data_IF_388006296482
#
_entry.id   IF_388006296482
#
_cell.length_a   1.000
_cell.length_b   1.000
_cell.length_c   1.000
_cell.angle_alpha   90.00
_cell.angle_beta   90.00
_cell.angle_gamma   90.00
#
_symmetry.space_group_name_H-M   'P 1'
#
loop_
_entity.id
_entity.type
_entity.pdbx_description
1 polymer ?
#
# COMPACT_ATOMS: atom_id res chain seq x y z
N UNK A 1 1.49 31.22 -24.14
CA UNK A 1 0.49 30.90 -23.64
C UNK A 1 0.32 29.50 -23.14
N UNK A 2 0.61 28.74 -21.93
CA UNK A 2 0.45 27.19 -22.08
C UNK A 2 -0.57 27.06 -22.43
N UNK A 3 -0.72 25.67 -23.19
CA UNK A 3 -2.14 25.21 -23.52
C UNK A 3 -2.81 24.62 -22.07
N UNK A 4 -3.38 24.13 -22.27
CA UNK A 4 -4.63 23.45 -21.29
C UNK A 4 -3.56 22.55 -20.61
N UNK A 5 -3.34 22.35 -19.41
CA UNK A 5 -3.17 21.17 -19.02
C UNK A 5 -4.15 20.17 -18.88
N UNK A 6 -4.36 19.29 -19.96
CA UNK A 6 -5.44 18.35 -20.03
C UNK A 6 -5.09 17.04 -18.69
N UNK A 7 -5.98 17.37 -17.81
CA UNK A 7 -5.86 16.72 -16.53
C UNK A 7 -5.42 15.13 -16.31
N UNK A 8 -4.20 15.42 -15.17
CA UNK A 8 -3.43 14.22 -14.75
C UNK A 8 -4.30 12.97 -14.43
N UNK A 9 -5.71 13.05 -15.20
CA UNK A 9 -6.95 12.06 -14.50
C UNK A 9 -6.22 10.48 -15.10
N UNK A 10 -5.37 10.33 -15.86
CA UNK A 10 -5.29 9.12 -16.56
C UNK A 10 -4.88 7.77 -16.28
N UNK A 11 -4.01 8.16 -14.80
CA UNK A 11 -3.39 6.69 -13.51
C UNK A 11 -3.67 7.00 -12.71
N UNK A 12 -4.88 7.49 -12.19
CA UNK A 12 -4.94 7.39 -10.89
C UNK A 12 -5.43 6.12 -9.89
N UNK A 13 -5.10 5.52 -9.41
CA UNK A 13 -6.08 4.29 -8.71
C UNK A 13 -7.04 4.54 -7.88
N UNK A 14 -7.97 4.39 -8.66
CA UNK A 14 -9.67 4.35 -8.21
C UNK A 14 -10.14 3.72 -7.57
N UNK A 15 -9.42 2.64 -7.01
CA UNK A 15 -9.68 1.79 -6.04
C UNK A 15 -10.28 2.26 -4.43
N UNK A 16 -9.76 3.62 -3.71
CA UNK A 16 -10.30 4.41 -2.54
C UNK A 16 -11.42 5.22 -3.08
N UNK A 17 -11.38 5.33 -4.44
CA UNK A 17 -12.65 6.36 -4.46
C UNK A 17 -14.03 5.27 -4.72
N UNK A 18 -13.55 4.43 -5.39
CA UNK A 18 -14.99 3.26 -5.53
C UNK A 18 -15.20 2.40 -4.37
N UNK A 19 -14.58 2.23 -3.54
CA UNK A 19 -14.70 1.77 -2.05
C UNK A 19 -15.49 2.86 -1.07
N UNK A 20 -15.28 3.97 -1.42
CA UNK A 20 -15.65 4.80 -0.67
C UNK A 20 -17.59 5.64 -1.12
N UNK A 21 -17.30 5.22 -2.53
CA UNK A 21 -18.74 5.45 -3.56
C UNK A 21 -19.57 4.15 -3.09
N UNK A 22 -19.19 2.95 -2.87
CA UNK A 22 -20.14 1.89 -2.47
C UNK A 22 -20.14 2.09 -1.41
N UNK A 23 -19.63 2.58 0.01
CA UNK A 23 -20.17 3.17 1.22
C UNK A 23 -20.94 3.49 1.43
N UNK A 24 -21.01 4.83 0.29
CA UNK A 24 -22.84 5.65 0.20
C UNK A 24 -23.93 4.95 -0.28
N UNK A 25 -23.65 3.43 -0.46
CA UNK A 25 -24.62 3.10 -1.42
C UNK A 25 -25.14 3.49 -2.92
N UNK A 26 -24.20 3.85 -3.63
CA UNK A 26 -24.27 4.30 -4.56
C UNK A 26 -24.59 3.47 -5.48
N UNK A 27 -26.00 2.54 -5.96
CA UNK A 27 -25.95 1.23 -6.41
C UNK A 27 -25.38 1.36 -8.36
N UNK A 28 -25.99 2.39 -8.50
CA UNK A 28 -24.71 2.94 -9.83
C UNK A 28 -24.29 3.83 -10.14
N UNK A 29 -23.03 3.07 -9.94
CA UNK A 29 -21.49 3.86 -10.90
C UNK A 29 -22.23 4.41 -11.91
N UNK A 30 -22.74 4.18 -12.86
CA UNK A 30 -22.98 4.60 -14.00
C UNK A 30 -23.85 5.55 -13.86
N UNK A 31 -24.67 5.81 -12.98
CA UNK A 31 -25.56 7.30 -12.80
C UNK A 31 -24.42 8.20 -12.14
N UNK A 32 -23.46 7.82 -11.31
CA UNK A 32 -22.86 8.90 -10.88
C UNK A 32 -22.54 9.74 -11.54
N UNK A 33 -22.77 11.48 -11.64
CA UNK A 33 -22.25 12.57 -12.58
C UNK A 33 -21.21 13.12 -12.22
N UNK A 34 -20.08 12.40 -12.91
CA UNK A 34 -18.66 12.84 -12.61
C UNK A 34 -18.60 13.93 -13.54
N UNK A 35 -17.74 14.91 -13.02
CA UNK A 35 -17.08 16.26 -13.84
C UNK A 35 -16.58 15.29 -15.15
N UNK A 36 -15.82 15.04 -14.78
CA UNK A 36 -14.77 14.30 -15.96
C UNK A 36 -15.24 12.67 -15.37
N UNK A 37 -16.08 11.90 -16.34
CA UNK A 37 -15.99 10.39 -16.40
C UNK A 37 -14.71 9.24 -16.54
N UNK A 38 -14.28 8.74 -15.23
CA UNK A 38 -12.79 7.62 -15.18
C UNK A 38 -13.53 6.84 -16.80
N UNK A 39 -12.19 6.23 -17.06
CA UNK A 39 -12.39 5.06 -18.68
C UNK A 39 -12.93 4.15 -17.65
N UNK A 40 -14.27 3.36 -18.35
CA UNK A 40 -14.89 2.57 -17.74
C UNK A 40 -13.71 0.83 -17.26
N UNK A 41 -12.84 0.94 -18.30
CA UNK A 41 -11.60 0.32 -17.49
C UNK A 41 -10.83 0.49 -16.28
N UNK A 42 -10.24 1.68 -16.14
CA UNK A 42 -10.22 1.63 -14.81
C UNK A 42 -11.25 1.80 -13.58
N UNK A 43 -12.54 1.73 -13.93
CA UNK A 43 -13.34 1.47 -12.77
C UNK A 43 -13.52 0.20 -12.68
N UNK A 44 -13.76 -0.81 -13.96
CA UNK A 44 -13.48 -2.22 -13.90
C UNK A 44 -12.48 -2.67 -13.23
N UNK A 45 -11.50 -2.40 -13.44
CA UNK A 45 -10.07 -2.81 -12.45
C UNK A 45 -9.87 -2.36 -11.24
N UNK A 46 -10.77 -0.91 -10.81
CA UNK A 46 -10.52 -0.68 -9.37
C UNK A 46 -11.60 -1.58 -8.66
N UNK A 47 -12.69 -1.92 -8.95
CA UNK A 47 -13.65 -3.20 -8.65
C UNK A 47 -13.46 -4.66 -8.93
N UNK A 48 -12.34 -4.70 -9.64
CA UNK A 48 -11.72 -6.41 -9.76
C UNK A 48 -10.75 -6.23 -8.41
N UNK A 49 -9.77 -5.56 -8.22
CA UNK A 49 -8.93 -5.18 -7.04
C UNK A 49 -9.04 -4.89 -5.87
N UNK A 50 -10.49 -4.60 -5.54
CA UNK A 50 -11.07 -5.02 -4.19
C UNK A 50 -12.07 -6.15 -4.12
N UNK A 51 -12.62 -6.43 -5.27
CA UNK A 51 -13.01 -8.11 -4.90
C UNK A 51 -11.51 -8.89 -4.37
N UNK A 52 -10.73 -8.52 -5.30
CA UNK A 52 -8.98 -9.52 -4.88
C UNK A 52 -8.70 -9.04 -2.94
N UNK A 53 -9.17 -8.11 -2.71
CA UNK A 53 -8.60 -7.28 -1.47
C UNK A 53 -9.79 -7.91 -0.43
N UNK A 54 -10.80 -8.71 -1.23
CA UNK A 54 -12.17 -9.75 -0.01
C UNK A 54 -12.71 -8.00 0.40
N UNK A 55 -12.82 -6.78 -0.11
CA UNK A 55 -13.87 -5.84 0.20
C UNK A 55 -14.63 -5.87 -0.42
N UNK A 56 -15.16 -6.68 -1.02
CA UNK A 56 -16.73 -7.01 -2.11
C UNK A 56 -17.05 -8.64 -2.13
N UNK A 57 -18.20 -8.96 -1.66
CA UNK A 57 -18.70 -10.13 -1.62
C UNK A 57 -19.41 -10.52 -2.63
N UNK A 58 -19.78 -11.89 -3.30
CA UNK A 58 -20.57 -12.66 -3.82
C UNK A 58 -21.15 -11.73 -4.93
N UNK A 59 -22.05 -10.79 -4.29
CA UNK A 59 -23.31 -10.06 -5.30
C UNK A 59 -22.74 -8.31 -5.43
N UNK A 60 -21.02 -8.12 -4.78
CA UNK A 60 -20.80 -6.89 -5.53
C UNK A 60 -20.74 -5.46 -4.07
N UNK A 61 -21.49 -6.53 -3.01
CA UNK A 61 -21.44 -5.07 -2.36
C UNK A 61 -20.73 -5.24 -1.17
N UNK A 62 -20.49 -4.22 -0.39
CA UNK A 62 -19.35 -4.19 0.58
C UNK A 62 -19.44 -5.46 1.74
N UNK A 63 -18.29 -6.25 1.56
CA UNK A 63 -18.40 -7.10 3.01
C UNK A 63 -18.12 -6.15 4.05
N UNK A 64 -17.87 -7.40 5.17
CA UNK A 64 -17.34 -6.86 6.37
C UNK A 64 -16.19 -5.71 6.64
N UNK A 65 -15.11 -6.84 5.67
CA UNK A 65 -14.15 -6.46 5.56
C UNK A 65 -13.88 -4.88 4.65
N UNK A 66 -14.80 -5.00 3.89
CA UNK A 66 -14.96 -3.77 2.93
C UNK A 66 -15.59 -2.80 3.58
N UNK A 67 -16.61 -2.53 5.12
CA UNK A 67 -17.04 -1.89 5.52
C UNK A 67 -15.90 -1.04 6.68
N UNK A 68 -14.97 -2.42 7.06
CA UNK A 68 -14.03 -1.97 7.80
C UNK A 68 -12.88 -0.93 7.02
N UNK A 69 -12.34 -1.43 6.15
CA UNK A 69 -11.76 -0.75 5.21
C UNK A 69 -12.54 0.36 4.47
N UNK A 70 -13.15 1.01 4.13
CA UNK A 70 -14.17 2.35 4.14
C UNK A 70 -14.32 3.05 5.09
N UNK A 71 -13.68 3.20 6.70
CA UNK A 71 -13.74 3.51 7.44
C UNK A 71 -12.24 4.41 7.66
N UNK A 72 -11.21 3.76 7.63
CA UNK A 72 -9.85 4.14 7.29
C UNK A 72 -9.04 4.95 6.16
N UNK A 73 -8.72 6.15 6.38
CA UNK A 73 -7.98 6.84 6.19
C UNK A 73 -6.69 6.72 5.00
N UNK A 74 -7.15 5.03 4.72
CA UNK A 74 -5.69 4.48 3.48
C UNK A 74 -6.02 4.21 2.63
N UNK A 75 -5.24 3.92 1.98
CA UNK A 75 -5.38 3.34 0.65
C UNK A 75 -5.64 1.67 0.50
N UNK A 76 -6.70 0.98 -0.04
CA UNK A 76 -7.50 -0.38 0.21
C UNK A 76 -6.33 -1.50 0.66
N UNK A 77 -5.02 -1.81 -0.11
CA UNK A 77 -3.81 -2.45 0.47
C UNK A 77 -3.45 -2.26 1.55
N UNK A 78 -3.24 -0.92 2.17
CA UNK A 78 -2.70 -0.79 3.11
C UNK A 78 -3.74 -1.23 4.59
N UNK A 79 -4.99 -0.63 4.23
CA UNK A 79 -6.18 -0.75 5.21
C UNK A 79 -6.19 -2.57 5.21
N UNK A 80 -6.10 -2.73 4.21
CA UNK A 80 -6.39 -4.56 4.28
C UNK A 80 -5.51 -4.99 5.06
N UNK A 81 -4.22 -4.70 5.04
CA UNK A 81 -2.87 -5.23 5.76
C UNK A 81 -3.45 -4.62 7.22
N UNK A 82 -3.69 -3.81 7.51
CA UNK A 82 -3.89 -3.37 9.22
C UNK A 82 -4.48 -3.87 9.25
N UNK A 83 -5.88 -4.17 8.72
CA UNK A 83 -7.21 -5.16 9.31
C UNK A 83 -6.61 -6.63 9.81
N UNK A 84 -5.96 -7.37 8.65
CA UNK A 84 -5.30 -8.67 8.87
C UNK A 84 -4.36 -8.68 9.95
N UNK A 85 -2.91 -7.53 9.90
CA UNK A 85 -2.56 -7.44 11.19
C UNK A 85 -2.95 -7.57 12.70
N UNK A 86 -4.63 -7.47 12.87
CA UNK A 86 -5.14 -8.45 13.80
C UNK A 86 -5.06 -9.87 14.13
N UNK A 87 -5.38 -10.37 12.87
CA UNK A 87 -5.01 -11.86 13.42
C UNK A 87 -3.33 -12.21 13.17
N UNK A 88 -2.72 -11.52 12.82
CA UNK A 88 -0.95 -12.00 13.36
C UNK A 88 -0.38 -11.24 14.05
N UNK A 89 -1.28 -10.79 15.68
CA UNK A 89 -1.19 -9.84 16.21
C UNK A 89 0.47 -8.51 16.32
N UNK A 90 0.57 -8.01 15.58
CA UNK A 90 1.41 -7.40 14.93
C UNK A 90 0.79 -5.87 14.78
N UNK A 91 -0.40 -5.55 15.38
CA UNK A 91 -1.38 -4.19 15.01
C UNK A 91 -0.11 -2.99 15.17
N UNK A 92 0.35 -3.05 16.33
CA UNK A 92 1.37 -1.76 17.23
C UNK A 92 2.71 -1.59 16.11
N UNK A 93 2.78 -2.08 15.06
CA UNK A 93 4.01 -2.50 14.41
C UNK A 93 3.64 -1.94 12.93
N UNK A 94 2.42 -2.76 12.30
CA UNK A 94 2.14 -2.13 11.29
C UNK A 94 1.08 -0.94 11.11
N UNK A 95 0.59 -0.10 12.21
CA UNK A 95 0.25 1.35 12.55
C UNK A 95 1.45 2.18 12.11
N UNK A 96 2.41 1.75 12.86
CA UNK A 96 3.88 2.52 12.65
C UNK A 96 4.38 2.68 11.42
N UNK A 97 4.39 1.78 10.87
CA UNK A 97 4.17 1.04 9.21
C UNK A 97 3.65 1.75 8.06
N UNK A 98 2.29 1.76 8.24
CA UNK A 98 1.15 2.86 7.86
C UNK A 98 1.41 3.96 7.87
N UNK A 99 1.58 4.63 9.00
CA UNK A 99 1.67 6.17 9.47
C UNK A 99 3.04 6.50 8.49
N UNK A 100 4.33 5.78 8.19
CA UNK A 100 5.41 6.02 7.63
C UNK A 100 5.02 6.15 5.82
N UNK A 101 4.31 5.18 6.01
CA UNK A 101 4.04 5.41 4.26
C UNK A 101 2.73 6.30 3.49
N UNK A 102 1.92 6.73 4.72
CA UNK A 102 0.79 7.76 4.52
C UNK A 102 2.00 9.54 4.45
N UNK A 103 2.88 9.31 5.07
CA UNK A 103 3.48 10.33 4.69
C UNK A 103 4.15 11.24 3.30
N UNK A 104 3.60 12.39 2.55
CA UNK A 104 3.91 13.05 1.51
C UNK A 104 5.19 14.14 2.07
N UNK A 105 6.32 13.75 1.37
CA UNK A 105 7.66 14.03 2.04
C UNK A 105 7.50 15.73 1.76
N UNK A 106 7.96 16.61 2.74
CA UNK A 106 8.68 18.30 2.34
C UNK A 106 10.05 18.00 3.30
N UNK A 107 11.33 19.03 3.14
CA UNK A 107 12.10 19.06 3.87
C UNK A 107 12.55 20.63 4.78
N UNK A 108 13.42 20.20 5.72
CA UNK A 108 14.48 20.80 6.02
C UNK A 108 15.29 20.85 7.02
N UNK A 109 14.89 19.96 7.97
CA UNK A 109 15.49 19.76 9.47
C UNK A 109 16.58 18.05 9.36
N UNK A 110 16.13 17.56 8.23
CA UNK A 110 16.58 16.11 7.97
C UNK A 110 18.08 16.27 7.52
N UNK A 111 18.60 17.07 7.13
CA UNK A 111 19.84 17.25 6.23
C UNK A 111 20.67 17.07 6.97
N UNK A 112 21.21 16.60 8.29
CA UNK A 112 22.03 16.32 8.69
C UNK A 112 22.21 14.70 9.28
N UNK A 113 21.12 14.11 9.23
CA UNK A 113 20.79 12.42 9.31
C UNK A 113 19.92 11.70 8.67
N UNK A 114 19.30 12.77 7.33
CA UNK A 114 18.93 12.27 6.22
C UNK A 114 17.53 11.00 6.61
N UNK A 115 16.97 11.69 7.59
CA UNK A 115 15.73 11.55 8.12
C UNK A 115 14.32 12.79 8.18
N UNK A 116 13.38 12.97 7.68
CA UNK A 116 12.38 13.59 7.98
C UNK A 116 12.02 14.27 9.55
N UNK A 117 11.74 15.16 10.09
CA UNK A 117 11.38 15.29 11.34
C UNK A 117 9.92 15.83 11.42
N UNK A 118 9.69 16.72 10.11
CA UNK A 118 8.32 16.82 9.67
C UNK A 118 7.34 15.61 9.55
N UNK A 119 8.32 14.82 8.75
CA UNK A 119 7.77 13.19 7.74
C UNK A 119 7.23 12.32 9.54
N UNK A 120 8.59 12.25 10.38
CA UNK A 120 8.49 11.83 11.78
C UNK A 120 7.38 12.10 12.71
N UNK A 121 6.95 13.87 12.64
CA UNK A 121 6.28 14.37 13.52
C UNK A 121 4.73 13.92 12.79
N UNK A 122 4.55 13.93 11.23
CA UNK A 122 3.26 13.72 10.82
C UNK A 122 3.00 12.02 11.01
N UNK A 123 3.85 11.33 10.97
CA UNK A 123 3.91 9.82 11.04
C UNK A 123 3.27 9.70 12.58
N UNK A 124 3.43 10.50 13.59
CA UNK A 124 3.38 10.63 14.86
C UNK A 124 1.79 10.51 15.04
N UNK A 125 1.15 11.38 14.86
CA UNK A 125 0.21 12.02 14.45
C UNK A 125 -1.01 11.13 13.51
N UNK A 126 -0.99 10.86 12.67
CA UNK A 126 -0.76 9.77 11.56
C UNK A 126 -1.28 8.24 12.39
N UNK A 127 -0.22 8.09 13.33
CA UNK A 127 -0.42 6.83 14.14
C UNK A 127 -1.71 6.89 15.08
N UNK A 128 -1.28 7.99 15.79
CA UNK A 128 -2.47 7.82 16.74
C UNK A 128 -3.80 8.04 16.37
N UNK A 129 -3.89 8.63 14.88
CA UNK A 129 -5.24 8.77 14.61
C UNK A 129 -5.70 7.47 14.15
N UNK A 130 -5.02 6.72 13.70
CA UNK A 130 -5.52 4.98 13.35
C UNK A 130 -5.66 4.63 14.38
N UNK A 131 -5.12 4.78 15.06
CA UNK A 131 -4.89 3.93 16.78
C UNK A 131 -6.09 4.58 17.34
N UNK A 132 -6.64 5.76 17.67
CA UNK A 132 -7.98 5.83 18.09
C UNK A 132 -8.87 5.83 17.56
N UNK A 133 -8.83 5.14 15.94
CA UNK A 133 -9.89 5.33 14.91
C UNK A 133 -9.92 3.23 15.03
N UNK A 134 -8.89 2.63 14.71
CA UNK A 134 -8.84 1.28 15.33
C UNK A 134 -9.50 0.51 16.96
N UNK A 135 -9.32 1.91 17.70
CA UNK A 135 -10.13 1.49 19.10
C UNK A 135 -11.62 1.88 18.84
N UNK A 136 -12.35 2.69 18.24
CA UNK A 136 -13.67 3.15 18.02
C UNK A 136 -14.40 1.96 17.61
N UNK A 137 -13.37 1.50 16.67
CA UNK A 137 -14.19 0.44 15.57
C UNK A 137 -14.24 -0.97 16.26
N UNK A 138 -13.46 -0.74 17.41
CA UNK A 138 -13.77 -2.06 17.95
C UNK A 138 -12.63 -3.18 17.46
N UNK A 139 -12.09 -3.01 16.47
CA UNK A 139 -10.42 -4.04 16.38
C UNK A 139 -9.42 -3.93 17.57
N UNK A 140 -9.23 -5.44 17.92
CA UNK A 140 -8.02 -5.61 18.33
C UNK A 140 -6.31 -5.04 18.13
N UNK A 141 -6.19 -4.78 19.27
CA UNK A 141 -4.95 -3.63 19.37
C UNK A 141 -3.96 -4.94 20.24
N UNK A 142 -2.48 -5.11 18.92
CA UNK A 142 -2.00 -5.95 20.22
C UNK A 142 -0.61 -4.90 20.80
N UNK A 143 0.15 -5.26 21.67
CA UNK A 143 1.02 -4.58 22.09
C UNK A 143 2.30 -4.99 21.65
N UNK A 144 3.13 -3.62 21.61
CA UNK A 144 4.93 -3.51 20.72
C UNK A 144 5.59 -4.91 21.31
N UNK A 145 6.22 -5.40 20.02
CA UNK A 145 7.05 -6.69 19.98
C UNK A 145 8.04 -7.04 18.84
N UNK A 146 8.63 -5.73 18.57
CA UNK A 146 9.61 -5.33 18.17
C UNK A 146 10.79 -6.01 18.33
N UNK A 147 11.26 -6.71 17.07
CA UNK A 147 12.79 -7.20 16.90
C UNK A 147 12.95 -8.65 17.07
N UNK A 148 11.50 -9.49 17.42
CA UNK A 148 11.53 -11.07 17.37
C UNK A 148 11.70 -11.37 15.81
N UNK A 149 11.97 -12.86 15.35
CA UNK A 149 11.48 -13.23 13.86
C UNK A 149 10.15 -13.74 14.10
N UNK A 150 9.44 -14.02 14.81
CA UNK A 150 7.85 -13.83 14.77
C UNK A 150 7.37 -13.06 14.34
N UNK A 151 7.52 -11.67 15.14
CA UNK A 151 6.74 -10.48 14.91
C UNK A 151 7.17 -9.99 13.38
N UNK A 152 8.60 -10.01 12.82
CA UNK A 152 8.94 -9.78 11.22
C UNK A 152 8.19 -10.77 10.38
N UNK A 153 7.99 -12.21 10.45
CA UNK A 153 6.83 -13.09 10.19
C UNK A 153 6.16 -12.46 9.82
N UNK A 154 5.28 -12.08 11.06
CA UNK A 154 3.48 -11.71 11.24
C UNK A 154 3.42 -10.25 10.42
N UNK A 155 4.27 -9.51 10.75
CA UNK A 155 4.06 -8.13 9.73
C UNK A 155 4.32 -8.44 8.30
N UNK A 156 5.25 -9.38 8.02
CA UNK A 156 5.18 -10.04 6.46
C UNK A 156 3.83 -10.42 5.68
N UNK A 157 3.31 -11.47 6.74
CA UNK A 157 1.70 -12.15 6.36
C UNK A 157 1.15 -10.76 6.35
N UNK A 158 0.60 -9.46 7.55
CA UNK A 158 -0.22 -9.03 7.21
C UNK A 158 -0.19 -8.37 5.98
N UNK A 159 1.35 -7.59 5.24
CA UNK A 159 1.46 -6.82 4.31
C UNK A 159 1.29 -7.79 2.75
N UNK A 160 1.53 -8.93 3.01
CA UNK A 160 1.22 -9.57 2.23
C UNK A 160 -0.23 -10.04 1.94
N UNK A 161 -1.46 -10.00 2.53
CA UNK A 161 -2.73 -9.91 2.33
C UNK A 161 -2.94 -8.95 2.35
N UNK A 162 -2.95 -7.57 1.78
CA UNK A 162 -2.96 -6.61 1.05
C UNK A 162 -2.23 -6.03 0.45
N UNK A 163 -0.99 -6.35 -0.20
CA UNK A 163 -0.72 -6.16 -0.85
C UNK A 163 0.41 -7.43 -1.96
N UNK A 164 -0.79 -8.19 -1.84
CA UNK A 164 -0.07 -9.38 -2.79
C UNK A 164 0.06 -9.08 -4.32
N UNK A 165 -0.82 -8.34 -4.62
CA UNK A 165 -0.67 -8.01 -6.16
C UNK A 165 0.29 -7.00 -6.59
N UNK A 166 1.25 -6.73 -5.67
CA UNK A 166 2.69 -5.85 -5.58
C UNK A 166 3.96 -6.51 -5.29
N UNK A 167 3.64 -7.99 -6.19
CA UNK A 167 4.62 -8.93 -5.76
C UNK A 167 6.01 -9.16 -6.85
N UNK A 168 6.79 -9.04 -6.73
CA UNK A 168 8.16 -9.17 -7.79
C UNK A 168 9.07 -10.36 -7.66
N UNK A 169 9.12 -11.07 -9.01
CA UNK A 169 10.25 -11.89 -8.62
C UNK A 169 11.82 -11.72 -9.16
N UNK A 170 12.93 -11.57 -8.68
CA UNK A 170 14.37 -11.54 -9.51
C UNK A 170 14.40 -12.78 -10.32
N UNK A 171 14.73 -12.36 -11.73
CA UNK A 171 14.01 -13.90 -12.58
C UNK A 171 15.90 -14.39 -13.02
N UNK A 172 17.19 -13.28 -12.38
CA UNK A 172 18.74 -13.88 -12.91
C UNK A 172 19.53 -13.68 -11.74
N UNK A 173 18.72 -13.65 -10.83
CA UNK A 173 19.58 -12.84 -9.73
C UNK A 173 20.37 -11.68 -9.27
N UNK A 174 20.01 -10.55 -10.06
CA UNK A 174 20.89 -9.58 -10.51
C UNK A 174 20.21 -8.18 -10.46
N UNK A 175 18.99 -8.75 -9.40
CA UNK A 175 17.83 -7.72 -9.16
C UNK A 175 17.02 -7.03 -10.41
N UNK A 176 16.65 -8.08 -11.20
CA UNK A 176 15.77 -7.63 -12.68
C UNK A 176 14.31 -8.19 -11.34
N UNK A 177 13.58 -7.78 -11.62
CA UNK A 177 12.66 -8.10 -10.71
C UNK A 177 11.61 -7.92 -12.19
N UNK A 178 10.85 -9.01 -12.22
CA UNK A 178 9.41 -9.35 -12.75
C UNK A 178 8.30 -9.51 -11.99
N UNK A 179 7.28 -8.05 -11.94
CA UNK A 179 6.26 -8.09 -11.65
C UNK A 179 5.34 -8.64 -12.26
N UNK A 180 4.75 -9.66 -11.33
CA UNK A 180 3.83 -10.76 -11.27
C UNK A 180 2.87 -10.37 -12.54
N UNK A 181 1.92 -9.32 -11.60
CA UNK A 181 0.54 -8.95 -12.28
C UNK A 181 0.60 -8.48 -13.62
N UNK A 182 1.73 -6.94 -13.62
CA UNK A 182 1.77 -6.60 -14.98
C UNK A 182 2.67 -6.86 -16.06
N UNK A 183 3.76 -8.40 -15.41
CA UNK A 183 5.00 -8.51 -16.69
C UNK A 183 5.59 -7.96 -16.98
N UNK A 184 5.83 -6.55 -15.90
CA UNK A 184 7.04 -5.76 -16.60
C UNK A 184 8.23 -5.71 -15.58
N UNK A 185 9.19 -5.65 -16.02
CA UNK A 185 10.37 -5.60 -15.51
C UNK A 185 10.74 -4.50 -14.76
N UNK A 186 11.39 -4.68 -13.63
CA UNK A 186 11.65 -3.31 -13.04
C UNK A 186 12.78 -3.49 -12.26
N UNK A 187 13.65 -2.38 -11.24
CA UNK A 187 15.26 -2.38 -10.69
C UNK A 187 14.84 -2.45 -9.35
N UNK A 188 15.68 -2.51 -8.44
CA UNK A 188 15.47 -2.05 -7.21
C UNK A 188 15.95 -0.34 -7.38
N UNK A 189 15.17 0.42 -6.54
CA UNK A 189 15.55 1.84 -6.94
C UNK A 189 16.93 1.89 -6.00
N UNK A 190 17.56 2.92 -6.25
CA UNK A 190 19.18 3.06 -5.89
C UNK A 190 19.28 3.68 -4.50
N UNK A 191 18.28 3.90 -3.81
CA UNK A 191 17.76 4.82 -2.79
C UNK A 191 17.63 3.43 -1.83
N UNK A 192 17.15 1.97 -2.32
CA UNK A 192 16.82 0.75 -1.36
C UNK A 192 17.75 0.50 -0.61
N UNK A 193 18.07 0.03 0.56
CA UNK A 193 18.27 -0.59 1.64
C UNK A 193 19.51 -2.01 1.24
N UNK A 194 18.65 -2.76 0.10
CA UNK A 194 19.45 -3.46 -0.57
C UNK A 194 20.67 -2.81 -1.46
N UNK A 195 20.35 -1.66 -1.80
CA UNK A 195 21.88 -1.10 -2.85
C UNK A 195 22.47 -0.44 -2.09
N UNK A 196 21.89 0.21 -0.99
CA UNK A 196 23.13 1.63 -0.33
C UNK A 196 23.15 0.80 1.18
N UNK A 197 23.45 0.08 1.25
CA UNK A 197 24.23 -1.07 2.30
C UNK A 197 25.64 -1.39 2.03
N UNK A 198 26.62 -1.29 2.82
CA UNK A 198 28.14 -2.02 2.41
C UNK A 198 28.48 -2.69 3.65
N UNK A 199 28.89 -4.10 2.90
CA UNK A 199 28.77 -4.56 1.66
C UNK A 199 27.15 -4.46 1.34
N UNK A 200 27.54 -4.98 -0.11
CA UNK A 200 25.88 -4.59 -0.90
C UNK A 200 25.53 -5.95 -0.60
N UNK A 201 24.27 -6.08 0.24
CA UNK A 201 23.49 -7.65 0.02
C UNK A 201 23.67 -8.03 -1.06
N UNK A 202 23.25 -9.63 -1.08
CA UNK A 202 22.31 -9.66 -2.35
C UNK A 202 21.33 -9.56 -2.30
N UNK A 203 20.12 -9.27 -3.34
CA UNK A 203 19.42 -8.99 -4.00
C UNK A 203 17.99 -10.59 -3.21
N UNK A 204 17.26 -10.33 -2.93
CA UNK A 204 15.82 -11.27 -2.05
C UNK A 204 15.58 -11.68 -3.65
N UNK A 205 15.18 -12.67 -3.97
CA UNK A 205 14.82 -13.66 -4.76
C UNK A 205 13.57 -13.23 -4.82
N UNK A 206 12.38 -13.09 -4.00
CA UNK A 206 10.97 -12.57 -3.55
C UNK A 206 10.89 -11.06 -3.20
N UNK A 207 10.31 -10.67 -3.65
CA UNK A 207 9.87 -9.43 -2.58
C UNK A 207 8.16 -8.64 -2.91
N UNK A 208 7.93 -8.11 -2.22
CA UNK A 208 6.44 -7.34 -2.14
C UNK A 208 7.22 -5.46 -2.10
N UNK A 209 6.61 -4.91 -3.13
CA UNK A 209 6.61 -3.82 -2.96
C UNK A 209 5.47 -2.81 -2.83
N UNK A 210 5.83 -1.67 -2.42
CA UNK A 210 4.58 -0.30 -1.78
C UNK A 210 4.28 0.29 -3.63
N UNK A 211 5.41 0.66 -4.06
CA UNK A 211 5.29 1.58 -5.17
C UNK A 211 6.32 1.09 -6.27
N UNK A 212 5.40 1.21 -7.31
CA UNK A 212 6.48 1.63 -9.11
C UNK A 212 6.24 2.29 -9.80
N UNK A 213 7.44 2.80 -10.48
CA UNK A 213 7.62 4.10 -11.23
C UNK A 213 7.52 3.44 -12.19
N UNK A 214 7.47 4.42 -13.55
CA UNK A 214 7.27 3.96 -15.10
C UNK A 214 8.37 5.51 -15.20
N UNK A 215 9.63 4.99 -15.37
CA UNK A 215 10.78 6.14 -16.04
C UNK A 215 11.44 5.58 -16.90
N UNK A 216 12.74 6.42 -16.83
CA UNK A 216 13.59 5.77 -18.22
C UNK A 216 14.16 4.66 -17.80
N UNK A 217 14.36 4.13 -16.14
CA UNK A 217 14.72 3.10 -15.43
C UNK A 217 13.06 2.81 -14.81
N UNK A 218 12.37 1.72 -15.38
CA UNK A 218 11.30 1.22 -14.13
C UNK A 218 11.79 0.59 -12.80
N UNK A 219 11.41 1.29 -12.10
CA UNK A 219 11.79 0.90 -10.68
C UNK A 219 11.02 0.76 -9.69
N UNK A 220 11.22 -0.36 -8.57
CA UNK A 220 10.15 -0.61 -7.15
C UNK A 220 10.59 0.10 -6.38
N UNK A 221 9.89 1.08 -5.18
CA UNK A 221 10.11 1.53 -3.75
C UNK A 221 9.48 0.32 -2.88
N UNK A 222 9.79 1.00 -1.31
CA UNK A 222 9.66 0.52 -0.39
C UNK A 222 9.61 -1.07 -0.44
N UNK A 223 10.27 -1.96 -0.78
CA UNK A 223 10.76 -3.26 -1.00
C UNK A 223 11.01 -3.73 0.84
N UNK A 224 10.50 -5.42 0.35
CA UNK A 224 9.76 -5.87 1.91
C UNK A 224 10.63 -7.46 1.01
N UNK A 225 11.13 -8.55 1.76
CA UNK A 225 11.97 -9.97 1.39
C UNK A 225 10.66 -10.26 1.74
N UNK A 226 10.15 -11.44 0.96
CA UNK A 226 8.85 -12.40 1.32
C UNK A 226 9.34 -13.99 0.93
N UNK A 227 8.47 -14.96 1.39
CA UNK A 227 9.01 -16.40 0.79
C UNK A 227 7.44 -16.51 -0.14
N UNK A 228 7.37 -17.32 -1.13
CA UNK A 228 6.78 -17.74 -1.66
C UNK A 228 5.23 -18.64 -1.02
N UNK A 229 5.61 -19.40 0.29
CA UNK A 229 5.07 -20.00 0.88
C UNK A 229 4.03 -19.42 2.35
N UNK A 230 4.92 -18.06 2.03
CA UNK A 230 4.17 -16.93 3.23
C UNK A 230 2.57 -17.31 3.09
#
# INVERSE_FOLDING_TARGET
MPLSRTAEVTQVDLSRLVLLLKRLDIADMGQCKFLDRPAPEALMQALEDLDYLAALDDDGNLSEVGIIMSELPLEPPLAKALIASCEFDCVSELLTIAAMLTDNEDEAWCRSHHFSQAALRLAGVIRAELLELMQRIELPVSPPAFGCQDNSTNIKRALISGFFLKVAHDVDGSGNYLLLTHRHVAQLHSSSSYCSRHPCPHPPAWVIYHDFTVSHDNCIRTVSHIHPQM
#
